data_IF_042966211812
#
_entry.id   IF_042966211812
#
_cell.length_a   1.000
_cell.length_b   1.000
_cell.length_c   1.000
_cell.angle_alpha   90.00
_cell.angle_beta   90.00
_cell.angle_gamma   90.00
#
_symmetry.space_group_name_H-M   'P 1'
#
loop_
_entity.id
_entity.type
_entity.pdbx_description
1 polymer ?
#
# COMPACT_ATOMS: atom_id res chain seq x y z
N UNK A 1 42.28 12.71 -19.84
CA UNK A 1 43.55 12.40 -20.24
C UNK A 1 43.99 13.69 -18.83
N UNK A 2 42.97 14.71 -18.77
CA UNK A 2 43.14 15.55 -17.32
C UNK A 2 43.58 15.27 -15.79
N UNK A 3 42.82 14.28 -15.73
CA UNK A 3 43.15 13.46 -14.11
C UNK A 3 43.84 12.70 -13.90
N UNK A 4 44.49 12.50 -14.57
CA UNK A 4 45.71 11.48 -14.26
C UNK A 4 46.98 12.79 -14.81
N UNK A 5 46.59 13.91 -15.43
CA UNK A 5 47.71 14.76 -15.36
C UNK A 5 47.67 15.59 -13.71
N UNK A 6 46.46 15.84 -13.09
CA UNK A 6 46.57 16.67 -11.75
C UNK A 6 46.90 15.14 -10.88
N UNK A 7 46.51 14.22 -10.71
CA UNK A 7 47.35 13.25 -9.67
C UNK A 7 48.89 13.42 -10.15
N UNK A 8 49.87 12.97 -10.98
CA UNK A 8 51.04 13.06 -11.35
C UNK A 8 51.64 14.52 -10.55
N UNK A 9 50.60 15.63 -10.99
CA UNK A 9 50.64 17.26 -10.77
C UNK A 9 50.97 17.79 -9.34
N UNK A 10 49.95 17.10 -8.42
CA UNK A 10 49.82 16.95 -6.77
C UNK A 10 50.86 16.14 -6.19
N UNK A 11 51.58 15.11 -7.20
CA UNK A 11 52.24 14.00 -5.95
C UNK A 11 54.00 14.84 -6.22
N UNK A 12 54.29 15.88 -7.37
CA UNK A 12 55.22 16.26 -7.86
C UNK A 12 55.30 17.25 -6.71
N UNK A 13 54.41 18.42 -6.60
CA UNK A 13 54.75 19.43 -5.76
C UNK A 13 54.67 18.83 -4.02
N UNK A 14 54.15 17.58 -3.57
CA UNK A 14 54.44 16.39 -2.42
C UNK A 14 55.53 16.39 -2.10
N UNK A 15 56.53 16.02 -3.56
CA UNK A 15 57.82 15.54 -3.58
C UNK A 15 58.61 16.61 -3.14
N UNK A 16 58.45 17.84 -3.39
CA UNK A 16 59.15 18.89 -3.24
C UNK A 16 58.95 20.00 -1.86
N UNK A 17 57.45 19.48 -1.43
CA UNK A 17 57.31 20.26 -0.01
C UNK A 17 58.32 18.78 1.15
N UNK A 18 58.01 17.60 0.95
CA UNK A 18 58.95 16.63 1.50
C UNK A 18 60.13 16.52 1.50
N UNK A 19 60.53 17.33 0.36
CA UNK A 19 62.33 17.47 0.35
C UNK A 19 62.42 18.30 1.39
N UNK A 20 61.83 19.13 1.24
CA UNK A 20 62.03 20.86 2.17
C UNK A 20 61.78 20.81 3.47
N UNK A 21 61.09 19.43 3.90
CA UNK A 21 60.47 19.21 5.01
C UNK A 21 61.84 18.52 5.82
N UNK A 22 62.46 17.49 4.86
CA UNK A 22 63.82 16.98 5.66
C UNK A 22 64.79 17.57 5.56
N UNK A 23 64.81 18.80 5.06
CA UNK A 23 65.93 19.30 4.56
C UNK A 23 66.00 20.66 6.03
N UNK A 24 64.80 21.10 6.41
CA UNK A 24 64.27 21.83 7.70
C UNK A 24 64.67 21.05 9.05
N UNK A 25 63.68 20.32 9.05
CA UNK A 25 64.17 19.15 10.65
C UNK A 25 65.18 18.62 10.62
N UNK A 26 65.94 18.21 9.72
CA UNK A 26 67.51 17.66 10.08
C UNK A 26 68.67 18.47 10.43
N UNK A 27 68.36 19.83 9.76
CA UNK A 27 69.02 21.25 10.33
C UNK A 27 68.48 21.43 11.57
N UNK A 28 67.49 21.77 12.18
CA UNK A 28 66.81 22.24 13.30
C UNK A 28 67.12 21.37 14.26
N UNK A 29 67.39 19.95 14.19
CA UNK A 29 67.62 18.70 14.77
C UNK A 29 69.40 18.94 15.52
N UNK A 30 69.84 19.09 14.55
CA UNK A 30 71.40 19.46 14.37
C UNK A 30 72.11 20.14 15.02
N UNK A 31 71.24 21.53 15.07
CA UNK A 31 71.68 22.55 15.70
C UNK A 31 71.20 23.21 17.28
N UNK A 32 71.97 23.39 18.14
CA UNK A 32 71.49 23.53 19.83
C UNK A 32 70.73 24.85 19.25
N UNK A 33 70.78 25.98 18.58
CA UNK A 33 70.32 27.60 18.79
C UNK A 33 69.68 27.81 17.35
N UNK A 34 68.89 26.85 16.61
CA UNK A 34 68.42 27.16 15.65
C UNK A 34 67.38 27.95 15.29
N UNK A 35 67.00 28.99 14.64
CA UNK A 35 65.92 29.87 14.30
C UNK A 35 64.41 29.22 14.48
N UNK A 36 63.40 29.78 15.44
CA UNK A 36 62.23 29.22 15.14
C UNK A 36 61.46 29.48 13.88
N UNK A 37 61.84 30.51 12.86
CA UNK A 37 61.45 30.24 11.96
C UNK A 37 61.23 28.82 10.91
N UNK A 38 62.51 28.43 10.99
CA UNK A 38 63.39 27.20 10.35
C UNK A 38 62.06 25.91 10.91
N UNK A 39 61.61 26.12 12.23
CA UNK A 39 60.64 24.83 12.54
C UNK A 39 59.07 25.45 12.28
N UNK A 40 59.04 26.66 12.24
CA UNK A 40 57.63 26.77 11.79
C UNK A 40 57.69 27.06 10.41
N UNK A 41 58.60 26.77 9.27
CA UNK A 41 58.65 26.42 7.82
C UNK A 41 58.77 24.68 7.73
N UNK A 42 59.07 24.03 8.83
CA UNK A 42 58.97 23.03 8.66
C UNK A 42 57.78 22.35 9.09
N UNK A 43 56.49 22.51 10.28
CA UNK A 43 55.71 22.44 10.18
C UNK A 43 54.54 22.47 8.86
N UNK A 44 54.35 24.33 8.67
CA UNK A 44 54.11 24.23 7.73
C UNK A 44 53.90 23.46 6.29
N UNK A 45 55.11 23.31 5.69
CA UNK A 45 55.93 22.49 4.86
C UNK A 45 54.77 20.98 4.82
N UNK A 46 55.11 20.36 6.36
CA UNK A 46 54.04 19.03 7.44
C UNK A 46 52.94 18.75 6.36
N UNK A 47 52.34 20.16 7.17
CA UNK A 47 50.89 20.17 6.74
C UNK A 47 50.67 20.10 5.98
N UNK A 48 50.90 21.02 5.00
CA UNK A 48 50.99 21.43 2.98
C UNK A 48 50.90 19.99 2.46
N UNK A 49 52.06 19.39 2.92
CA UNK A 49 52.05 17.96 2.03
C UNK A 49 50.93 16.89 2.73
N UNK A 50 50.62 17.27 4.37
CA UNK A 50 49.37 16.20 4.44
C UNK A 50 48.07 16.31 3.37
N UNK A 51 48.08 17.25 3.24
CA UNK A 51 46.53 17.89 2.72
C UNK A 51 46.60 17.76 1.35
N UNK A 52 48.23 17.78 0.29
CA UNK A 52 48.50 17.33 -1.04
C UNK A 52 48.12 15.78 -1.29
N UNK A 53 48.39 14.81 -0.19
CA UNK A 53 48.52 13.09 -0.07
C UNK A 53 47.02 12.94 -0.17
N UNK A 54 46.06 13.59 0.73
CA UNK A 54 44.83 13.29 0.43
C UNK A 54 44.03 13.64 -0.48
N UNK A 55 44.28 14.81 -0.90
CA UNK A 55 44.04 14.91 -2.49
C UNK A 55 44.43 14.79 -3.73
N UNK A 56 45.58 13.59 -3.37
CA UNK A 56 46.25 12.50 -4.21
C UNK A 56 45.46 11.71 -4.31
N UNK A 57 44.47 11.21 -3.41
CA UNK A 57 44.39 9.71 -2.81
C UNK A 57 42.92 10.18 -3.81
N UNK A 58 41.73 11.41 -3.85
CA UNK A 58 41.09 11.87 -4.26
C UNK A 58 41.21 11.76 -5.45
N UNK A 59 41.75 12.26 -6.20
CA UNK A 59 42.42 12.65 -7.24
C UNK A 59 42.68 11.24 -8.21
N UNK A 60 43.17 10.09 -7.61
CA UNK A 60 43.14 8.73 -7.92
C UNK A 60 41.87 8.24 -8.11
N UNK A 61 41.17 8.59 -7.62
CA UNK A 61 39.58 7.37 -7.40
C UNK A 61 39.12 8.01 -8.96
N UNK A 62 38.06 7.37 -9.67
CA UNK A 62 37.28 7.15 -10.92
C UNK A 62 36.07 8.17 -10.87
N UNK A 63 35.95 8.71 -9.52
CA UNK A 63 35.12 9.88 -9.42
C UNK A 63 35.79 11.27 -9.59
N UNK A 64 37.09 11.53 -9.59
CA UNK A 64 37.76 12.66 -9.43
C UNK A 64 37.54 14.37 -10.80
N UNK A 65 37.31 13.55 -11.11
CA UNK A 65 36.71 14.29 -12.70
C UNK A 65 35.24 15.44 -11.69
N UNK A 66 34.28 14.97 -11.07
CA UNK A 66 33.18 15.38 -10.46
C UNK A 66 33.66 16.09 -9.06
N UNK A 67 34.91 16.06 -8.45
CA UNK A 67 35.39 16.82 -7.31
C UNK A 67 35.81 18.30 -7.22
N UNK A 68 34.64 19.47 -7.18
CA UNK A 68 34.92 21.14 -7.65
C UNK A 68 36.69 21.43 -7.17
N UNK A 69 37.30 21.03 -6.32
CA UNK A 69 38.10 21.67 -6.02
C UNK A 69 39.85 21.24 -6.53
N UNK A 70 39.34 20.19 -7.43
CA UNK A 70 40.72 19.45 -8.14
C UNK A 70 40.38 20.13 -9.63
N UNK A 71 38.81 20.64 -9.49
CA UNK A 71 39.10 21.78 -10.97
C UNK A 71 39.53 23.21 -10.77
N UNK A 72 39.74 23.64 -9.46
CA UNK A 72 39.95 24.92 -9.15
C UNK A 72 41.51 25.06 -9.00
N UNK A 73 42.06 23.50 -8.82
CA UNK A 73 43.36 23.67 -8.58
C UNK A 73 44.08 23.22 -10.17
N UNK A 74 43.56 22.76 -11.38
CA UNK A 74 43.71 22.97 -12.24
C UNK A 74 44.31 23.72 -13.30
N UNK A 75 43.59 25.51 -12.59
CA UNK A 75 43.56 26.48 -13.24
C UNK A 75 45.30 26.80 -13.70
N UNK A 76 45.28 26.96 -14.75
CA UNK A 76 46.64 27.48 -15.30
C UNK A 76 46.96 29.26 -14.61
N UNK A 77 48.65 28.95 -14.13
CA UNK A 77 48.45 30.35 -13.42
C UNK A 77 47.43 30.44 -11.90
N UNK A 78 47.59 29.23 -11.44
CA UNK A 78 46.61 29.05 -10.15
C UNK A 78 47.61 28.83 -8.84
N UNK A 79 46.99 28.22 -7.53
CA UNK A 79 47.67 28.33 -6.33
C UNK A 79 49.35 27.10 -6.67
N UNK A 80 48.46 26.26 -7.81
CA UNK A 80 49.81 24.77 -7.62
C UNK A 80 51.12 25.94 -8.34
N UNK A 81 50.84 26.35 -9.00
CA UNK A 81 51.97 27.14 -10.30
C UNK A 81 53.18 27.78 -9.20
N UNK A 82 52.49 28.68 -8.31
CA UNK A 82 52.63 29.60 -7.29
C UNK A 82 53.62 28.53 -5.91
N UNK A 83 53.07 27.91 -5.71
CA UNK A 83 53.71 26.38 -4.19
C UNK A 83 55.02 26.03 -5.07
N UNK A 84 54.60 25.70 -6.14
CA UNK A 84 56.27 24.70 -6.60
C UNK A 84 56.83 25.87 -7.59
N UNK A 85 56.54 26.92 -7.91
CA UNK A 85 57.91 28.12 -7.81
C UNK A 85 58.46 28.03 -6.89
N UNK A 86 57.72 28.39 -5.57
CA UNK A 86 58.38 28.28 -4.79
C UNK A 86 58.92 27.55 -3.71
N UNK A 87 58.36 26.62 -3.86
CA UNK A 87 59.07 25.25 -3.64
C UNK A 87 60.41 25.21 -4.39
N UNK A 88 60.37 24.86 -5.02
CA UNK A 88 61.22 24.83 -6.14
C UNK A 88 62.73 26.39 -5.95
N UNK A 89 62.31 27.22 -5.56
CA UNK A 89 63.08 27.99 -5.49
C UNK A 89 63.87 28.02 -4.09
N UNK A 90 63.04 27.90 -3.36
CA UNK A 90 63.46 27.27 -1.75
C UNK A 90 64.60 26.26 -1.65
N UNK A 91 64.00 25.35 -2.62
CA UNK A 91 64.97 23.73 -2.97
C UNK A 91 65.74 24.45 -3.18
N UNK A 92 66.36 25.11 -4.72
CA UNK A 92 67.69 25.93 -5.52
C UNK A 92 68.81 26.76 -4.14
N UNK A 93 67.88 27.41 -3.32
CA UNK A 93 68.64 27.80 -2.88
C UNK A 93 69.11 27.03 -1.47
N UNK A 94 68.89 25.98 -1.40
CA UNK A 94 68.89 25.46 -0.23
C UNK A 94 69.97 24.36 -0.63
N UNK A 95 70.17 23.78 -2.12
CA UNK A 95 71.31 23.16 -2.85
C UNK A 95 72.07 24.02 -3.44
N UNK A 96 72.57 25.14 -3.44
CA UNK A 96 73.92 25.91 -4.03
C UNK A 96 74.27 26.12 -2.84
N UNK A 97 74.16 25.47 -1.77
CA UNK A 97 75.42 25.13 -0.76
C UNK A 97 75.89 23.73 -0.39
N UNK A 98 75.68 22.94 -1.45
CA UNK A 98 75.95 21.77 -1.09
C UNK A 98 76.69 20.81 -2.22
N UNK A 99 78.15 20.98 -2.31
CA UNK A 99 79.12 20.60 -3.13
C UNK A 99 79.21 19.45 -2.58
N UNK A 100 79.66 18.04 -3.28
CA UNK A 100 79.16 16.95 -3.12
C UNK A 100 80.57 16.18 -2.07
N UNK A 101 81.76 17.30 -1.91
CA UNK A 101 82.84 16.63 -1.15
C UNK A 101 83.20 16.88 -0.12
N UNK A 102 82.03 17.39 0.50
CA UNK A 102 82.35 18.38 2.26
C UNK A 102 81.65 17.14 3.33
N UNK A 103 81.46 16.42 2.99
CA UNK A 103 80.37 15.70 3.72
C UNK A 103 80.82 15.19 5.26
N UNK A 104 82.26 15.41 5.44
CA UNK A 104 82.61 14.84 6.81
C UNK A 104 83.21 15.93 7.71
N UNK A 105 83.65 17.34 7.40
CA UNK A 105 84.11 17.82 8.14
C UNK A 105 83.71 18.97 8.44
N UNK A 106 82.66 19.48 8.40
CA UNK A 106 82.25 21.12 8.99
C UNK A 106 80.77 20.99 8.94
N UNK A 107 80.80 20.56 10.71
CA UNK A 107 79.19 20.12 11.05
C UNK A 107 79.34 21.78 12.22
N UNK A 108 80.31 22.51 12.56
CA UNK A 108 80.60 23.50 12.84
C UNK A 108 80.56 25.33 12.33
N UNK A 109 80.51 25.05 11.28
CA UNK A 109 80.21 26.36 10.67
C UNK A 109 79.08 26.31 9.42
N UNK A 110 78.05 25.60 9.11
CA UNK A 110 77.26 26.15 8.65
C UNK A 110 75.95 27.24 8.91
N UNK A 111 76.18 27.96 7.94
CA UNK A 111 75.51 29.34 8.13
C UNK A 111 74.08 28.44 7.18
N UNK A 112 72.66 28.39 7.37
CA UNK A 112 71.78 28.45 7.35
C UNK A 112 71.96 29.49 5.76
N UNK A 113 71.94 28.66 4.50
CA UNK A 113 71.52 29.25 3.61
C UNK A 113 70.37 30.05 2.65
N UNK A 114 68.99 29.98 3.89
CA UNK A 114 67.96 30.80 3.31
C UNK A 114 67.73 32.11 4.55
N UNK A 115 67.89 33.56 4.01
CA UNK A 115 67.93 34.90 4.37
C UNK A 115 66.32 34.52 5.40
N UNK A 116 66.03 35.37 6.41
CA UNK A 116 64.88 35.66 7.42
C UNK A 116 63.74 35.94 6.20
N UNK A 117 63.81 36.47 5.04
CA UNK A 117 62.66 37.11 4.13
C UNK A 117 62.17 36.11 3.36
N UNK A 118 63.12 35.14 2.70
CA UNK A 118 62.52 33.87 2.08
C UNK A 118 61.88 33.35 2.65
N UNK A 119 62.34 32.77 3.96
CA UNK A 119 61.63 32.21 4.86
C UNK A 119 60.42 32.77 5.79
N UNK A 120 60.03 33.76 5.82
CA UNK A 120 59.01 34.97 6.16
C UNK A 120 57.59 34.76 4.99
N UNK A 121 58.66 34.96 3.50
CA UNK A 121 58.03 34.85 2.44
C UNK A 121 57.12 33.32 2.29
N UNK A 122 58.27 32.63 2.18
CA UNK A 122 58.01 31.17 2.35
C UNK A 122 57.14 30.50 3.00
N UNK A 123 56.65 30.86 4.32
CA UNK A 123 55.78 30.68 5.46
C UNK A 123 54.71 31.24 4.85
N UNK A 124 54.98 32.51 4.81
CA UNK A 124 53.03 33.30 4.29
C UNK A 124 52.39 32.83 2.94
N UNK A 125 53.23 32.13 2.23
CA UNK A 125 52.57 31.57 0.66
C UNK A 125 52.08 30.11 1.16
N UNK A 126 53.00 29.13 1.78
CA UNK A 126 52.29 27.95 2.25
C UNK A 126 51.22 28.19 3.68
N UNK A 127 50.76 29.01 3.89
CA UNK A 127 50.24 29.30 5.45
C UNK A 127 48.52 29.75 4.43
N UNK A 128 48.67 30.51 3.37
CA UNK A 128 47.44 30.93 2.35
C UNK A 128 46.59 30.16 1.81
N UNK A 129 48.00 28.86 0.96
CA UNK A 129 47.21 28.33 0.14
C UNK A 129 47.15 26.97 0.55
N UNK A 130 47.56 26.78 1.90
CA UNK A 130 46.49 25.59 2.90
C UNK A 130 45.21 26.41 2.99
N UNK A 131 45.10 27.71 3.78
CA UNK A 131 43.74 27.82 3.82
C UNK A 131 42.89 28.06 3.23
N UNK A 132 43.50 28.40 1.87
CA UNK A 132 42.15 28.09 0.81
C UNK A 132 41.69 26.89 0.08
N UNK A 133 42.94 25.48 0.14
CA UNK A 133 42.16 24.36 0.48
C UNK A 133 41.45 24.07 1.46
N UNK A 134 41.70 23.78 3.08
CA UNK A 134 40.99 23.61 3.90
C UNK A 134 39.55 24.16 3.79
N UNK A 135 39.34 25.68 3.53
CA UNK A 135 37.69 26.27 3.14
C UNK A 135 37.26 25.25 2.10
N UNK A 136 38.05 25.12 0.65
CA UNK A 136 37.52 24.52 -0.42
C UNK A 136 37.31 22.97 -0.24
N UNK A 137 38.24 21.87 0.61
CA UNK A 137 37.62 20.59 1.14
C UNK A 137 36.09 20.81 2.07
N UNK A 138 36.20 21.64 2.48
CA UNK A 138 35.40 21.46 3.69
C UNK A 138 33.84 22.30 3.06
N UNK A 139 33.70 23.16 2.05
CA UNK A 139 32.69 23.55 1.02
C UNK A 139 32.19 22.02 -0.10
N UNK A 140 33.10 21.74 -0.43
CA UNK A 140 32.77 20.56 -1.17
C UNK A 140 32.34 19.23 -0.27
N UNK A 141 32.72 18.79 0.73
CA UNK A 141 32.12 17.81 2.01
C UNK A 141 30.75 18.36 2.41
N UNK A 142 30.57 19.66 2.64
CA UNK A 142 29.32 19.91 2.70
C UNK A 142 27.87 19.75 1.31
N UNK A 143 28.09 19.96 0.23
CA UNK A 143 27.91 20.13 -0.97
C UNK A 143 27.60 18.23 -1.36
N UNK A 144 28.35 17.37 -0.82
CA UNK A 144 28.09 15.98 -1.17
C UNK A 144 27.25 15.92 -0.09
N UNK A 145 26.87 16.37 1.40
CA UNK A 145 26.57 15.90 2.95
C UNK A 145 24.83 16.41 2.32
N UNK A 146 25.16 17.63 1.46
CA UNK A 146 23.30 18.47 0.92
C UNK A 146 22.90 16.97 0.09
N UNK A 147 23.56 16.62 -1.08
CA UNK A 147 23.29 15.82 -2.50
C UNK A 147 23.09 14.42 -2.08
N UNK A 148 23.80 13.99 -0.68
CA UNK A 148 23.48 12.65 -0.06
C UNK A 148 22.13 12.45 0.71
N UNK A 149 21.36 13.85 1.84
CA UNK A 149 20.26 14.04 1.73
C UNK A 149 19.10 13.89 1.08
N UNK A 150 19.25 14.88 -0.11
CA UNK A 150 18.57 14.98 -1.05
C UNK A 150 18.51 13.57 -1.89
N UNK A 151 19.10 12.97 -1.93
CA UNK A 151 19.06 11.23 -2.31
C UNK A 151 18.14 10.04 -1.82
N UNK A 152 18.25 10.18 -0.39
CA UNK A 152 18.18 9.85 0.97
C UNK A 152 16.52 10.01 0.75
N UNK A 153 16.14 11.45 0.65
CA UNK A 153 14.40 11.74 0.66
C UNK A 153 13.94 11.10 -0.26
N UNK A 154 14.83 11.32 -1.71
CA UNK A 154 13.99 10.76 -2.78
C UNK A 154 13.58 8.91 -2.54
N UNK A 155 14.43 8.30 -2.46
CA UNK A 155 14.24 7.09 -2.11
C UNK A 155 13.52 6.46 -1.10
N UNK A 156 13.36 7.41 0.59
CA UNK A 156 11.83 7.18 1.15
C UNK A 156 10.39 7.69 0.79
N UNK A 157 10.61 8.83 -0.08
CA UNK A 157 9.47 8.65 -1.39
C UNK A 157 9.36 7.51 -2.05
N UNK A 158 10.45 7.30 -2.93
CA UNK A 158 9.75 6.86 -4.11
C UNK A 158 9.33 5.03 -3.42
N UNK A 159 10.20 4.60 -2.45
CA UNK A 159 9.75 3.60 -1.57
C UNK A 159 8.34 3.01 -1.16
N UNK A 160 8.12 4.92 -0.48
CA UNK A 160 6.48 4.76 0.08
C UNK A 160 5.65 4.35 -0.99
N UNK A 161 5.93 4.94 -2.62
CA UNK A 161 5.01 5.20 -3.49
C UNK A 161 5.12 3.55 -4.06
N UNK A 162 6.23 2.81 -4.14
CA UNK A 162 6.01 1.30 -4.71
C UNK A 162 5.52 0.29 -3.87
N UNK A 163 5.98 0.54 -2.57
CA UNK A 163 4.94 -0.11 -1.51
C UNK A 163 3.67 -0.19 -1.45
N UNK A 164 3.20 1.08 -1.57
CA UNK A 164 1.68 1.43 -2.06
C UNK A 164 1.03 0.98 -3.57
N UNK A 165 1.96 0.86 -4.23
CA UNK A 165 1.36 0.22 -5.40
C UNK A 165 1.69 -1.58 -5.51
N UNK A 166 2.71 -1.81 -4.85
CA UNK A 166 2.93 -3.74 -4.84
C UNK A 166 1.97 -3.84 -3.89
N UNK A 167 1.13 -3.31 -2.92
CA UNK A 167 -0.08 -3.76 -2.30
C UNK A 167 -1.56 -3.62 -2.72
N UNK A 168 -1.49 -2.46 -3.78
CA UNK A 168 -2.53 -2.50 -4.73
C UNK A 168 -2.39 -3.79 -5.51
N UNK A 169 -1.42 -4.38 -5.84
CA UNK A 169 -1.01 -5.34 -7.10
C UNK A 169 -1.41 -6.95 -6.23
N UNK A 170 -1.02 -6.52 -5.26
CA UNK A 170 -1.76 -7.97 -4.48
C UNK A 170 -2.46 -7.98 -4.21
N UNK A 171 -3.31 -6.92 -3.72
CA UNK A 171 -5.21 -7.23 -4.05
C UNK A 171 -5.79 -7.41 -5.21
N UNK A 172 -5.50 -6.70 -6.51
CA UNK A 172 -5.84 -7.49 -7.36
C UNK A 172 -5.39 -8.88 -7.55
N UNK A 173 -4.09 -9.42 -7.24
CA UNK A 173 -3.96 -11.14 -7.32
C UNK A 173 -4.38 -11.63 -6.54
N UNK A 174 -4.86 -11.08 -5.43
CA UNK A 174 -5.94 -11.81 -4.38
C UNK A 174 -6.97 -12.29 -4.77
N UNK A 175 -7.73 -11.08 -5.46
CA UNK A 175 -9.13 -10.71 -5.99
C UNK A 175 -9.69 -11.79 -7.05
N UNK A 176 -8.27 -13.49 -7.12
CA UNK A 176 -9.38 -13.74 -8.58
C UNK A 176 -9.69 -15.36 -7.69
N UNK A 177 -11.22 -15.91 -8.58
CA UNK A 177 -11.47 -17.02 -8.67
C UNK A 177 -12.33 -17.57 -7.20
N UNK A 178 -13.28 -16.73 -7.30
CA UNK A 178 -14.85 -17.21 -6.30
C UNK A 178 -15.69 -17.40 -8.09
N UNK A 179 -15.44 -18.88 -8.26
CA UNK A 179 -16.02 -19.25 -9.59
C UNK A 179 -17.76 -18.01 -9.96
N UNK A 180 -17.23 -17.36 -10.59
CA UNK A 180 -18.83 -16.01 -11.11
C UNK A 180 -19.15 -17.09 -12.02
N UNK A 181 -19.18 -17.96 -12.68
CA UNK A 181 -19.76 -19.04 -13.50
C UNK A 181 -20.89 -19.41 -12.78
N UNK A 182 -20.54 -20.23 -11.94
CA UNK A 182 -21.05 -21.03 -10.60
C UNK A 182 -21.88 -19.65 -9.71
N UNK A 183 -21.30 -19.13 -9.18
CA UNK A 183 -22.10 -17.87 -8.29
C UNK A 183 -23.15 -17.53 -9.21
N UNK A 184 -22.93 -16.96 -10.46
CA UNK A 184 -23.85 -16.85 -11.12
C UNK A 184 -24.86 -17.77 -11.36
N UNK A 185 -24.79 -19.04 -12.12
CA UNK A 185 -25.40 -19.85 -12.50
C UNK A 185 -26.36 -20.82 -10.96
N UNK A 186 -25.78 -20.43 -9.53
CA UNK A 186 -27.08 -20.22 -8.34
C UNK A 186 -27.62 -19.28 -8.31
N UNK A 187 -26.80 -17.88 -8.37
CA UNK A 187 -27.85 -16.83 -8.08
C UNK A 187 -29.14 -16.89 -9.32
N UNK A 188 -28.67 -17.47 -10.60
CA UNK A 188 -30.02 -17.35 -11.77
C UNK A 188 -30.49 -18.45 -11.53
N UNK A 189 -30.48 -19.64 -10.81
CA UNK A 189 -31.46 -20.39 -10.17
C UNK A 189 -32.61 -20.85 -9.52
N UNK A 190 -31.88 -19.62 -8.22
CA UNK A 190 -32.43 -18.59 -7.50
C UNK A 190 -33.32 -17.70 -8.01
N UNK A 191 -33.31 -17.11 -9.19
CA UNK A 191 -34.23 -16.22 -9.51
C UNK A 191 -35.60 -16.25 -10.11
N UNK A 192 -36.06 -15.38 -10.08
CA UNK A 192 -38.01 -15.66 -10.31
C UNK A 192 -38.35 -14.61 -11.15
N UNK A 193 -37.86 -14.96 -12.80
CA UNK A 193 -38.82 -14.31 -13.44
C UNK A 193 -39.89 -13.44 -13.33
N UNK A 194 -39.17 -11.76 -13.47
CA UNK A 194 -40.29 -11.03 -13.46
C UNK A 194 -39.95 -10.33 -11.86
N UNK A 195 -39.35 -11.09 -11.06
CA UNK A 195 -39.11 -10.41 -9.68
C UNK A 195 -37.56 -9.50 -9.83
N UNK A 196 -37.10 -8.09 -9.43
CA UNK A 196 -35.89 -7.37 -9.23
C UNK A 196 -35.87 -6.66 -10.31
N UNK A 197 -37.11 -6.09 -11.19
CA UNK A 197 -37.47 -5.47 -12.28
C UNK A 197 -37.45 -4.06 -12.45
N UNK A 198 -37.75 -3.59 -11.31
CA UNK A 198 -37.70 -2.56 -11.03
C UNK A 198 -36.61 -1.71 -10.49
N UNK A 199 -35.63 -2.42 -10.09
CA UNK A 199 -34.21 -2.05 -10.28
C UNK A 199 -33.62 -0.99 -11.57
N UNK A 200 -34.03 -1.82 -12.59
CA UNK A 200 -33.89 -1.69 -14.14
C UNK A 200 -34.95 -0.15 -14.42
N UNK A 201 -35.99 -0.06 -14.03
CA UNK A 201 -36.62 1.48 -14.39
C UNK A 201 -36.01 2.53 -13.18
N UNK A 202 -35.42 2.55 -12.24
CA UNK A 202 -34.34 3.77 -11.25
C UNK A 202 -33.01 4.44 -11.61
N UNK A 203 -33.50 5.29 -11.94
CA UNK A 203 -32.32 6.96 -12.25
C UNK A 203 -31.23 6.60 -12.10
N UNK A 204 -31.04 5.59 -10.56
CA UNK A 204 -29.63 5.08 -9.80
C UNK A 204 -28.94 3.90 -11.45
N UNK A 205 -29.63 3.18 -11.90
CA UNK A 205 -29.87 2.02 -12.83
C UNK A 205 -29.19 2.81 -13.76
N UNK A 206 -29.94 3.64 -14.56
CA UNK A 206 -29.99 4.81 -15.53
C UNK A 206 -28.74 5.32 -15.89
N UNK A 207 -28.36 6.06 -14.59
CA UNK A 207 -26.98 6.74 -14.29
C UNK A 207 -25.54 5.88 -14.28
N UNK A 208 -25.47 4.54 -14.30
CA UNK A 208 -24.97 3.48 -13.66
C UNK A 208 -24.44 2.76 -15.03
N UNK A 209 -25.33 2.60 -15.94
CA UNK A 209 -25.28 1.94 -16.88
C UNK A 209 -24.73 3.11 -17.98
N UNK A 210 -25.11 4.10 -17.78
CA UNK A 210 -25.21 5.59 -19.14
C UNK A 210 -23.74 6.40 -19.08
N UNK A 211 -23.00 6.44 -17.49
CA UNK A 211 -21.98 6.90 -16.84
C UNK A 211 -21.05 5.95 -16.87
N UNK A 212 -19.86 6.28 -17.66
CA UNK A 212 -18.82 6.30 -17.75
C UNK A 212 -18.09 5.79 -16.38
N UNK A 213 -17.58 4.85 -15.19
CA UNK A 213 -16.45 5.38 -14.26
C UNK A 213 -17.36 5.25 -13.21
N UNK A 214 -18.69 5.15 -13.12
CA UNK A 214 -19.76 5.01 -11.96
C UNK A 214 -19.66 3.92 -11.31
N UNK A 215 -19.91 4.54 -9.94
CA UNK A 215 -20.21 3.57 -8.61
C UNK A 215 -22.33 3.56 -7.91
N UNK A 216 -22.68 2.34 -8.04
CA UNK A 216 -23.69 1.74 -7.57
C UNK A 216 -23.36 1.22 -6.20
N UNK A 217 -23.81 1.16 -5.50
CA UNK A 217 -24.45 0.77 -4.02
C UNK A 217 -25.41 0.38 -3.76
N UNK A 218 -25.91 -0.83 -3.76
CA UNK A 218 -26.85 -1.76 -3.20
C UNK A 218 -27.15 -2.34 -1.90
N UNK A 219 -27.77 -1.51 -1.17
CA UNK A 219 -27.76 -1.86 0.27
C UNK A 219 -29.29 -2.54 1.25
N UNK A 220 -28.80 -3.13 2.06
CA UNK A 220 -30.36 -3.85 2.39
C UNK A 220 -30.16 -5.42 3.43
N UNK A 221 -31.37 -5.37 4.17
CA UNK A 221 -31.14 -6.32 5.16
C UNK A 221 -31.00 -7.60 5.19
N UNK A 222 -30.10 -9.09 5.51
CA UNK A 222 -30.34 -10.53 4.88
C UNK A 222 -31.11 -10.50 4.18
N UNK A 223 -31.13 -11.16 3.05
CA UNK A 223 -32.28 -12.12 2.23
C UNK A 223 -32.91 -11.17 2.17
N UNK A 224 -32.89 -10.06 1.31
CA UNK A 224 -33.61 -9.16 0.77
C UNK A 224 -33.68 -9.37 -0.72
N UNK A 225 -32.77 -10.29 -1.48
CA UNK A 225 -31.92 -10.22 -2.40
C UNK A 225 -30.79 -9.52 -2.92
N UNK A 226 -30.17 -8.94 -2.20
CA UNK A 226 -29.30 -8.01 -3.05
C UNK A 226 -28.30 -8.83 -4.07
N UNK A 227 -27.33 -10.32 -3.63
CA UNK A 227 -27.15 -10.92 -4.37
C UNK A 227 -27.29 -11.40 -5.54
N UNK A 228 -29.01 -11.49 -5.84
CA UNK A 228 -29.56 -12.10 -7.03
C UNK A 228 -29.97 -11.26 -7.81
N UNK A 229 -30.09 -9.87 -7.44
CA UNK A 229 -30.47 -8.24 -8.07
C UNK A 229 -28.96 -7.87 -8.43
N UNK A 230 -27.64 -8.31 -7.85
CA UNK A 230 -26.46 -7.84 -8.32
C UNK A 230 -26.33 -8.99 -9.76
N UNK A 231 -26.73 -10.17 -9.56
CA UNK A 231 -26.31 -10.99 -10.68
C UNK A 231 -27.12 -10.56 -11.66
N UNK A 232 -28.33 -10.73 -11.78
CA UNK A 232 -29.24 -10.15 -12.90
C UNK A 232 -28.82 -8.79 -13.77
N UNK A 233 -28.44 -8.28 -13.35
CA UNK A 233 -27.62 -6.85 -13.68
C UNK A 233 -26.63 -7.56 -14.66
N UNK A 234 -26.03 -8.88 -14.95
CA UNK A 234 -24.34 -9.03 -15.56
C UNK A 234 -25.09 -10.07 -16.77
N UNK A 235 -26.55 -9.87 -17.05
CA UNK A 235 -26.87 -10.50 -19.06
C UNK A 235 -26.84 -9.20 -19.54
N UNK A 236 -25.75 -8.19 -19.17
CA UNK A 236 -25.55 -7.13 -20.36
C UNK A 236 -25.13 -7.76 -20.97
N UNK A 237 -24.72 -8.57 -22.46
CA UNK A 237 -24.39 -9.22 -23.17
C UNK A 237 -24.01 -8.25 -24.35
N UNK A 238 -23.36 -6.81 -24.35
CA UNK A 238 -23.25 -6.02 -25.40
C UNK A 238 -21.98 -5.08 -25.10
N UNK A 239 -21.47 -4.96 -24.14
CA UNK A 239 -20.70 -3.78 -23.82
C UNK A 239 -19.25 -3.94 -23.24
N UNK A 240 -18.54 -3.05 -23.93
CA UNK A 240 -16.78 -2.93 -24.23
C UNK A 240 -16.52 -2.41 -22.90
N UNK A 241 -17.20 -2.88 -21.42
CA UNK A 241 -17.01 -1.53 -20.53
C UNK A 241 -16.97 -3.35 -19.40
N UNK A 242 -15.95 -2.75 -18.40
CA UNK A 242 -15.58 -3.99 -16.96
C UNK A 242 -16.40 -3.39 -15.64
N UNK A 243 -17.34 -4.80 -15.73
CA UNK A 243 -18.13 -4.41 -14.20
C UNK A 243 -17.51 -5.36 -13.17
N UNK A 244 -17.32 -5.14 -12.27
CA UNK A 244 -17.49 -5.35 -10.87
C UNK A 244 -17.69 -5.28 -9.98
N UNK A 245 -18.22 -6.82 -9.69
CA UNK A 245 -19.51 -6.56 -8.63
C UNK A 245 -18.70 -7.27 -6.90
N UNK A 246 -19.12 -6.57 -5.98
CA UNK A 246 -18.23 -6.92 -5.22
C UNK A 246 -19.98 -7.38 -4.02
N UNK A 247 -19.88 -8.51 -3.77
CA UNK A 247 -20.98 -8.67 -3.21
C UNK A 247 -20.75 -8.94 -1.53
N UNK A 248 -21.80 -8.52 -0.51
CA UNK A 248 -21.25 -8.68 0.40
C UNK A 248 -20.30 -8.02 1.53
N UNK A 249 -20.01 -6.86 1.15
CA UNK A 249 -19.04 -6.22 1.45
C UNK A 249 -18.91 -6.18 3.25
N UNK A 250 -19.94 -6.29 3.66
CA UNK A 250 -20.05 -5.70 5.32
C UNK A 250 -19.32 -7.38 5.78
N UNK A 251 -19.10 -8.58 5.45
CA UNK A 251 -18.81 -10.08 5.89
C UNK A 251 -17.16 -9.89 5.54
N UNK A 252 -16.71 -8.67 5.17
CA UNK A 252 -15.12 -8.71 5.26
C UNK A 252 -14.63 -8.18 6.51
N UNK A 253 -14.21 -8.66 7.13
CA UNK A 253 -13.72 -9.20 8.64
C UNK A 253 -13.09 -7.59 9.26
N UNK A 254 -13.99 -6.96 10.41
CA UNK A 254 -13.02 -5.77 10.94
C UNK A 254 -11.44 -6.15 11.40
N UNK A 255 -11.18 -7.58 11.93
CA UNK A 255 -9.71 -8.18 12.08
C UNK A 255 -8.98 -7.44 11.20
N UNK A 256 -7.79 -7.30 11.58
CA UNK A 256 -6.40 -6.89 11.40
C UNK A 256 -6.58 -5.59 9.92
N UNK A 257 -8.31 -4.78 10.23
CA UNK A 257 -8.20 -4.14 9.48
C UNK A 257 -8.17 -4.29 7.97
N UNK A 258 -9.02 -5.85 7.56
CA UNK A 258 -9.10 -6.19 6.07
C UNK A 258 -10.22 -5.73 5.51
N UNK A 259 -11.24 -5.35 6.18
CA UNK A 259 -12.64 -4.30 5.32
C UNK A 259 -11.76 -2.69 5.00
N UNK A 260 -11.36 -2.14 5.69
CA UNK A 260 -10.64 -1.46 5.64
C UNK A 260 -9.79 -0.87 4.08
N UNK A 261 -8.84 -2.41 3.95
CA UNK A 261 -7.94 -2.48 2.92
C UNK A 261 -9.02 -2.36 1.75
N UNK A 262 -10.29 -3.23 1.80
CA UNK A 262 -11.44 -3.35 0.35
C UNK A 262 -11.71 -1.80 0.51
N UNK A 263 -12.32 -1.37 1.39
CA UNK A 263 -13.17 0.10 1.20
C UNK A 263 -12.30 1.20 0.01
N UNK A 264 -10.74 0.87 0.34
CA UNK A 264 -9.32 1.83 0.40
C UNK A 264 -9.17 0.97 -1.38
N UNK A 265 -8.85 -0.14 -1.87
CA UNK A 265 -9.10 -0.67 -3.01
C UNK A 265 -10.23 0.21 -3.72
N UNK A 266 -11.73 0.02 -2.98
CA UNK A 266 -12.80 0.14 -3.70
C UNK A 266 -12.79 1.88 -4.00
N UNK A 267 -12.14 2.69 -2.74
CA UNK A 267 -11.98 4.43 -3.75
C UNK A 267 -10.83 4.26 -4.97
N UNK A 268 -10.02 3.50 -4.75
CA UNK A 268 -8.80 3.69 -5.49
C UNK A 268 -9.53 2.98 -6.97
N UNK A 269 -10.16 2.18 -7.20
CA UNK A 269 -10.82 1.69 -8.49
C UNK A 269 -12.04 2.98 -8.72
N UNK A 270 -12.68 3.70 -7.82
CA UNK A 270 -13.78 4.33 -7.93
C UNK A 270 -12.81 5.84 -8.85
N UNK A 271 -12.04 6.14 -8.05
CA UNK A 271 -11.06 7.05 -8.10
C UNK A 271 -10.12 7.44 -9.33
N UNK A 272 -10.03 5.87 -10.31
CA UNK A 272 -9.28 5.72 -11.51
C UNK A 272 -10.11 6.94 -12.57
N UNK A 273 -9.60 7.34 -13.37
CA UNK A 273 -9.86 8.15 -14.44
C UNK A 273 -10.55 6.95 -16.03
N UNK A 274 -10.24 6.07 -14.97
CA UNK A 274 -10.74 4.81 -16.16
C UNK A 274 -12.05 4.55 -16.38
N UNK A 275 -12.65 5.59 -17.84
CA UNK A 275 -14.12 5.76 -18.22
C UNK A 275 -14.69 3.99 -18.23
N UNK A 276 -14.08 3.34 -17.77
CA UNK A 276 -14.99 1.78 -18.80
C UNK A 276 -14.91 1.39 -17.81
N UNK A 277 -14.58 1.43 -16.44
CA UNK A 277 -15.17 0.48 -15.33
C UNK A 277 -16.17 0.99 -14.62
N UNK A 278 -17.27 0.14 -14.45
CA UNK A 278 -18.20 -0.01 -13.56
C UNK A 278 -18.47 -0.88 -12.04
N UNK A 279 -18.60 -0.22 -10.84
CA UNK A 279 -18.51 -0.86 -9.58
C UNK A 279 -19.95 -1.39 -9.36
N UNK A 280 -20.33 -1.99 -8.87
CA UNK A 280 -21.46 -2.39 -8.03
C UNK A 280 -21.07 -2.78 -6.52
N UNK A 281 -21.99 -2.44 -5.53
CA UNK A 281 -21.34 -2.68 -4.39
C UNK A 281 -22.19 -3.50 -3.34
N UNK A 282 -22.78 -4.42 -3.38
CA UNK A 282 -23.71 -4.79 -2.00
C UNK A 282 -22.92 -5.07 -0.76
N UNK A 283 -23.90 -4.64 0.63
CA UNK A 283 -23.71 -4.62 2.03
C UNK A 283 -25.02 -4.37 2.80
N UNK A 284 -24.68 -4.57 4.08
CA UNK A 284 -25.64 -3.58 5.33
C UNK A 284 -25.09 -2.24 5.09
N UNK A 285 -25.82 -1.47 5.81
CA UNK A 285 -25.62 0.19 5.66
C UNK A 285 -24.78 0.20 7.32
N UNK A 286 -23.71 -0.62 7.38
CA UNK A 286 -23.15 0.01 8.26
C UNK A 286 -22.36 1.04 7.97
N UNK A 287 -21.96 1.79 9.78
CA UNK A 287 -21.39 2.97 9.51
C UNK A 287 -20.03 3.51 8.62
N UNK A 288 -19.58 2.32 8.78
CA UNK A 288 -18.11 2.49 8.28
C UNK A 288 -17.91 2.42 6.71
N UNK A 289 -19.11 1.32 6.55
CA UNK A 289 -18.97 1.45 4.59
C UNK A 289 -19.41 2.90 4.20
N UNK A 290 -20.74 3.30 4.99
CA UNK A 290 -21.37 4.15 4.84
C UNK A 290 -20.98 5.58 4.83
N UNK A 291 -20.03 6.01 5.63
CA UNK A 291 -18.98 7.16 5.72
C UNK A 291 -17.62 6.82 4.58
N UNK A 292 -17.20 5.54 4.09
CA UNK A 292 -16.68 5.36 3.28
C UNK A 292 -17.08 5.81 1.44
N UNK A 293 -18.29 5.26 1.53
CA UNK A 293 -18.92 5.32 0.34
C UNK A 293 -19.77 6.12 -0.44
N UNK A 294 -20.39 7.00 1.00
CA UNK A 294 -20.77 8.36 0.43
C UNK A 294 -20.44 9.30 -0.42
N UNK A 295 -18.83 9.94 0.11
CA UNK A 295 -18.01 10.32 -0.85
C UNK A 295 -17.79 10.15 -2.52
N UNK A 296 -17.98 8.50 -2.89
CA UNK A 296 -17.50 7.72 -3.92
C UNK A 296 -19.08 8.31 -5.18
N UNK A 297 -20.16 8.46 -4.39
CA UNK A 297 -21.55 7.73 -5.09
C UNK A 297 -21.60 9.29 -5.96
N UNK A 298 -21.76 9.20 -6.83
CA UNK A 298 -22.13 10.13 -7.94
C UNK A 298 -24.15 10.71 -7.78
N UNK A 299 -24.89 9.10 -7.18
CA UNK A 299 -26.23 9.29 -6.79
C UNK A 299 -26.28 8.28 -5.69
N UNK A 300 -27.15 8.71 -4.62
CA UNK A 300 -27.33 7.97 -3.51
C UNK A 300 -27.55 6.80 -4.00
N UNK A 301 -27.39 5.65 -2.74
CA UNK A 301 -27.64 4.40 -2.95
C UNK A 301 -28.56 3.66 -3.00
N UNK A 302 -28.94 2.46 -3.44
CA UNK A 302 -30.01 1.99 -3.94
C UNK A 302 -30.61 1.36 -2.37
N UNK A 303 -31.61 1.92 -1.61
CA UNK A 303 -31.59 0.90 -0.35
C UNK A 303 -33.02 0.26 -0.95
N UNK A 304 -32.95 -1.24 -0.53
CA UNK A 304 -33.71 -2.23 -0.82
C UNK A 304 -34.97 -1.78 0.15
N UNK A 305 -36.25 -1.25 -0.17
CA UNK A 305 -36.90 -1.04 1.14
C UNK A 305 -38.07 -2.05 0.52
N UNK A 306 -39.03 -2.02 2.10
CA UNK A 306 -39.92 -3.35 2.22
C UNK A 306 -40.96 -3.44 1.28
N UNK A 307 -41.56 -1.37 0.62
CA UNK A 307 -42.43 -1.47 -0.30
C UNK A 307 -42.11 -1.97 -1.72
N UNK A 308 -41.03 -2.08 -1.88
CA UNK A 308 -40.70 -2.60 -3.30
C UNK A 308 -40.38 -4.08 -2.60
N UNK A 309 -39.81 -4.59 -2.08
CA UNK A 309 -39.50 -5.88 -1.69
C UNK A 309 -40.75 -6.60 -1.60
N UNK A 310 -42.28 -6.00 -1.48
CA UNK A 310 -43.52 -6.89 -1.10
C UNK A 310 -44.12 -6.95 -2.75
N UNK A 311 -44.19 -6.39 -3.09
CA UNK A 311 -44.47 -6.65 -5.17
C UNK A 311 -43.93 -7.61 -5.45
N UNK A 312 -42.23 -7.96 -5.24
CA UNK A 312 -41.45 -8.93 -5.55
C UNK A 312 -42.16 -10.34 -4.82
N UNK A 313 -42.10 -10.37 -3.60
CA UNK A 313 -42.56 -11.60 -2.38
C UNK A 313 -43.95 -11.90 -3.16
N UNK A 314 -45.16 -11.17 -3.45
CA UNK A 314 -46.33 -11.55 -3.92
C UNK A 314 -45.89 -12.35 -5.08
N UNK A 315 -45.25 -11.62 -5.74
CA UNK A 315 -45.10 -12.37 -7.61
C UNK A 315 -44.39 -14.04 -7.01
N UNK A 316 -43.58 -13.76 -6.53
CA UNK A 316 -42.90 -15.10 -6.32
C UNK A 316 -43.82 -16.15 -5.62
N UNK A 317 -44.30 -15.57 -4.37
CA UNK A 317 -45.54 -16.55 -3.67
C UNK A 317 -46.49 -17.20 -4.91
N UNK A 318 -46.41 -16.43 -6.02
CA UNK A 318 -47.66 -16.89 -6.95
C UNK A 318 -47.45 -18.17 -7.97
N UNK A 319 -45.95 -17.12 -8.29
CA UNK A 319 -45.24 -18.52 -9.06
C UNK A 319 -44.79 -19.49 -8.54
N UNK A 320 -44.57 -19.58 -7.30
CA UNK A 320 -44.11 -21.01 -6.82
C UNK A 320 -45.37 -21.89 -6.68
N UNK A 321 -46.19 -21.29 -6.14
CA UNK A 321 -47.84 -22.07 -6.01
C UNK A 321 -48.30 -22.83 -7.20
N UNK A 322 -47.95 -21.56 -8.90
CA UNK A 322 -48.65 -22.28 -9.91
C UNK A 322 -47.58 -23.13 -11.03
N UNK A 323 -45.98 -23.15 -10.32
CA UNK A 323 -45.22 -24.38 -10.43
C UNK A 323 -45.09 -25.45 -10.33
N UNK A 324 -45.31 -25.45 -8.75
CA UNK A 324 -45.62 -26.59 -8.16
C UNK A 324 -46.41 -27.65 -8.17
N UNK A 325 -45.69 -28.72 -8.54
CA UNK A 325 -46.73 -29.95 -9.10
C UNK A 325 -47.63 -30.09 -7.39
N UNK A 326 -47.57 -30.15 -6.41
CA UNK A 326 -48.20 -30.16 -5.19
C UNK A 326 -49.02 -28.84 -4.89
N UNK A 327 -48.36 -28.12 -5.12
CA UNK A 327 -49.64 -26.46 -4.59
C UNK A 327 -50.12 -26.17 -5.72
N UNK A 328 -50.05 -26.54 -7.34
CA UNK A 328 -50.95 -25.83 -8.11
C UNK A 328 -52.62 -27.11 -8.47
N UNK A 329 -52.18 -28.00 -7.36
CA UNK A 329 -53.62 -28.94 -7.20
C UNK A 329 -54.46 -28.57 -5.56
N UNK A 330 -53.98 -27.50 -5.15
CA UNK A 330 -54.28 -26.95 -4.23
C UNK A 330 -55.75 -25.87 -4.46
N UNK A 331 -57.00 -25.99 -3.62
CA UNK A 331 -58.44 -25.49 -3.82
C UNK A 331 -57.45 -23.73 -3.88
N UNK A 332 -58.43 -23.03 -4.74
CA UNK A 332 -58.33 -21.71 -5.06
C UNK A 332 -58.25 -20.72 -3.42
N UNK A 333 -59.07 -21.30 -2.62
CA UNK A 333 -58.98 -20.84 -1.35
C UNK A 333 -57.82 -20.77 -0.33
N UNK A 334 -57.59 -22.10 -0.63
CA UNK A 334 -55.73 -22.44 0.19
C UNK A 334 -55.01 -21.85 -0.69
N UNK A 335 -55.11 -21.89 -1.86
CA UNK A 335 -53.83 -21.05 -2.65
C UNK A 335 -53.81 -19.44 -2.14
N UNK A 336 -54.94 -18.71 -1.84
CA UNK A 336 -54.91 -17.53 -1.66
C UNK A 336 -55.05 -16.99 -0.04
N UNK A 337 -55.31 -18.32 0.66
CA UNK A 337 -54.86 -18.03 1.84
C UNK A 337 -53.31 -18.07 2.33
N UNK A 338 -52.52 -18.96 1.53
CA UNK A 338 -50.85 -19.02 1.62
C UNK A 338 -50.69 -17.97 1.22
N UNK A 339 -50.80 -17.47 0.00
CA UNK A 339 -50.45 -15.93 -0.68
C UNK A 339 -50.95 -15.02 0.70
N UNK A 340 -51.92 -14.61 0.63
CA UNK A 340 -52.28 -13.53 1.61
C UNK A 340 -51.55 -13.66 2.96
N UNK A 341 -51.42 -14.67 3.78
CA UNK A 341 -50.66 -14.63 5.20
C UNK A 341 -49.30 -14.58 4.79
N UNK A 342 -48.23 -14.96 3.30
CA UNK A 342 -47.24 -15.11 3.76
C UNK A 342 -46.42 -13.52 3.02
N UNK A 343 -47.67 -12.89 2.63
CA UNK A 343 -47.31 -11.50 1.89
C UNK A 343 -47.75 -10.19 3.39
N UNK A 344 -48.70 -11.04 3.92
CA UNK A 344 -48.95 -9.91 5.44
C UNK A 344 -47.89 -10.19 6.52
N UNK A 345 -47.42 -11.23 6.70
CA UNK A 345 -46.65 -11.74 7.68
C UNK A 345 -45.29 -11.08 6.90
N UNK A 346 -44.97 -11.31 5.49
CA UNK A 346 -43.87 -10.84 5.27
C UNK A 346 -43.46 -9.88 5.58
N UNK A 347 -44.71 -8.81 5.45
CA UNK A 347 -44.76 -7.21 5.90
C UNK A 347 -44.76 -6.55 6.79
N UNK A 348 -45.72 -7.85 7.75
CA UNK A 348 -45.66 -7.29 9.38
C UNK A 348 -44.29 -7.21 10.60
N UNK A 349 -43.24 -7.86 9.90
CA UNK A 349 -41.99 -7.97 10.75
C UNK A 349 -41.35 -6.75 11.16
N UNK A 350 -42.08 -5.53 10.51
CA UNK A 350 -42.04 -4.34 11.35
C UNK A 350 -42.51 -3.74 12.69
N UNK A 351 -43.17 -5.23 13.44
CA UNK A 351 -43.27 -4.58 15.11
C UNK A 351 -42.69 -4.61 15.92
N UNK A 352 -42.13 -3.15 15.93
CA UNK A 352 -41.56 -2.44 17.31
C UNK A 352 -40.58 -2.21 17.27
N UNK A 353 -41.10 -0.31 16.16
CA UNK A 353 -39.82 0.39 16.03
C UNK A 353 -40.83 2.28 16.32
N UNK A 354 -42.07 2.13 17.21
CA UNK A 354 -42.78 3.52 17.42
C UNK A 354 -42.65 3.71 19.57
N UNK A 355 -41.71 3.13 19.67
CA UNK A 355 -41.52 3.59 21.04
C UNK A 355 -39.79 3.85 21.83
N UNK A 356 -39.39 3.56 20.85
CA UNK A 356 -37.22 3.52 21.02
C UNK A 356 -36.88 4.40 20.29
N UNK A 357 -36.95 5.80 20.16
CA UNK A 357 -36.11 6.70 19.59
C UNK A 357 -34.55 7.11 19.96
N UNK A 358 -34.34 6.33 21.11
CA UNK A 358 -33.04 6.94 21.85
C UNK A 358 -32.42 5.96 22.34
N UNK A 359 -31.19 5.56 21.59
CA UNK A 359 -29.65 5.20 22.33
C UNK A 359 -29.56 3.50 21.80
N UNK A 360 -29.54 2.91 20.37
CA UNK A 360 -29.20 2.10 20.13
C UNK A 360 -29.47 1.79 18.85
N UNK A 361 -28.62 1.68 18.04
CA UNK A 361 -28.95 1.50 16.47
C UNK A 361 -28.25 0.15 16.00
N UNK A 362 -28.96 -0.72 16.77
CA UNK A 362 -28.14 -2.28 16.64
C UNK A 362 -29.49 -3.13 17.08
N UNK A 363 -30.92 -2.94 17.32
CA UNK A 363 -31.84 -4.02 17.56
C UNK A 363 -33.31 -3.44 16.87
N UNK A 364 -33.92 -4.20 16.48
CA UNK A 364 -35.18 -4.15 15.58
C UNK A 364 -35.44 -3.80 14.44
N UNK A 365 -34.17 -3.91 13.27
CA UNK A 365 -34.86 -3.85 12.16
C UNK A 365 -35.58 -4.93 11.56
N UNK A 366 -36.90 -5.33 12.21
CA UNK A 366 -37.45 -6.54 11.27
C UNK A 366 -37.55 -6.32 10.06
N UNK A 367 -37.00 -6.25 8.74
CA UNK A 367 -37.21 -6.29 7.55
C UNK A 367 -37.72 -7.30 6.97
N UNK A 368 -39.05 -7.13 5.68
CA UNK A 368 -39.20 -8.28 4.90
C UNK A 368 -38.34 -8.85 4.21
N UNK A 369 -38.23 -9.97 4.57
CA UNK A 369 -37.22 -11.27 3.88
C UNK A 369 -37.73 -11.81 3.21
N UNK A 370 -37.69 -11.99 1.37
CA UNK A 370 -37.71 -12.81 0.79
C UNK A 370 -37.19 -14.48 0.86
N UNK A 371 -36.17 -14.40 1.80
CA UNK A 371 -35.69 -15.72 2.32
C UNK A 371 -36.40 -16.63 3.55
N UNK A 372 -36.94 -15.58 4.08
CA UNK A 372 -38.24 -16.12 5.30
C UNK A 372 -39.29 -16.62 4.19
N UNK A 373 -39.71 -15.69 3.45
CA UNK A 373 -41.25 -16.58 2.78
C UNK A 373 -41.04 -17.93 2.00
N UNK A 374 -39.03 -18.13 0.79
CA UNK A 374 -38.57 -18.92 0.73
C UNK A 374 -39.04 -20.60 1.52
N UNK A 375 -38.04 -20.26 3.07
CA UNK A 375 -38.27 -21.13 3.83
C UNK A 375 -39.56 -22.06 3.91
N UNK A 376 -40.77 -20.92 4.28
CA UNK A 376 -41.85 -21.30 4.76
C UNK A 376 -42.61 -22.35 3.34
N UNK A 377 -42.37 -21.58 1.93
CA UNK A 377 -42.17 -22.06 0.76
C UNK A 377 -41.90 -23.65 1.04
N UNK A 378 -40.62 -24.09 1.59
CA UNK A 378 -40.56 -25.33 1.77
C UNK A 378 -41.04 -25.93 2.29
N UNK A 379 -41.72 -25.90 3.79
CA UNK A 379 -42.35 -26.42 4.78
C UNK A 379 -44.02 -26.39 4.08
N UNK A 380 -44.37 -25.65 3.56
CA UNK A 380 -45.86 -25.54 3.24
C UNK A 380 -45.61 -26.67 1.38
N UNK A 381 -45.02 -26.72 0.95
CA UNK A 381 -44.88 -27.53 -0.33
C UNK A 381 -44.83 -29.35 0.00
N UNK A 382 -44.20 -29.88 1.71
CA UNK A 382 -44.36 -31.08 2.21
C UNK A 382 -45.58 -31.16 2.65
N UNK A 383 -46.66 -30.19 2.88
CA UNK A 383 -47.68 -30.37 3.83
C UNK A 383 -48.98 -31.60 2.14
N UNK A 384 -49.67 -32.33 3.12
CA UNK A 384 -50.27 -33.22 2.15
C UNK A 384 -51.89 -32.54 1.90
N UNK A 385 -51.93 -32.76 3.36
CA UNK A 385 -53.72 -31.87 3.84
C UNK A 385 -53.88 -30.72 3.62
N UNK A 386 -54.90 -29.86 3.46
CA UNK A 386 -55.23 -28.54 3.91
C UNK A 386 -55.23 -28.30 5.33
N UNK A 387 -55.41 -29.22 5.93
CA UNK A 387 -55.47 -28.94 7.77
C UNK A 387 -54.06 -28.91 7.65
N UNK A 388 -53.36 -29.58 7.52
CA UNK A 388 -51.75 -29.22 7.33
C UNK A 388 -51.24 -28.11 7.08
N UNK A 389 -51.69 -27.61 6.14
CA UNK A 389 -51.45 -26.42 5.65
C UNK A 389 -51.84 -25.05 6.58
N UNK A 390 -53.26 -25.10 7.25
CA UNK A 390 -53.65 -24.53 7.66
C UNK A 390 -53.14 -23.94 9.28
N UNK A 391 -52.59 -25.59 9.87
CA UNK A 391 -51.64 -25.85 10.75
C UNK A 391 -49.90 -25.34 10.66
N UNK A 392 -49.22 -24.84 9.40
CA UNK A 392 -48.28 -24.76 9.11
C UNK A 392 -48.55 -23.28 9.03
N UNK A 393 -49.01 -22.53 8.10
CA UNK A 393 -49.84 -21.22 8.53
C UNK A 393 -50.12 -20.63 9.91
N UNK A 394 -50.66 -21.36 10.73
CA UNK A 394 -51.08 -21.28 12.30
C UNK A 394 -49.39 -20.63 13.00
N UNK A 395 -48.59 -21.97 12.74
CA UNK A 395 -47.15 -21.92 13.26
C UNK A 395 -46.49 -21.51 13.18
N UNK A 396 -46.59 -20.61 11.48
CA UNK A 396 -45.08 -19.92 10.98
C UNK A 396 -44.32 -19.08 11.94
N UNK A 397 -43.17 -18.96 11.97
CA UNK A 397 -42.23 -18.12 12.41
C UNK A 397 -41.77 -16.61 12.46
N UNK A 398 -41.82 -15.90 13.52
CA UNK A 398 -41.99 -14.93 13.44
C UNK A 398 -41.04 -13.72 12.94
N UNK A 399 -39.91 -14.34 12.71
CA UNK A 399 -38.80 -14.06 11.87
C UNK A 399 -37.79 -14.82 11.46
N UNK A 400 -36.82 -14.59 10.21
CA UNK A 400 -36.06 -15.40 10.20
C UNK A 400 -35.10 -16.24 11.05
N UNK A 401 -34.64 -15.99 12.41
CA UNK A 401 -34.01 -16.47 13.38
C UNK A 401 -34.30 -17.93 14.00
N UNK A 402 -35.38 -17.41 14.47
CA UNK A 402 -36.78 -18.34 14.62
C UNK A 402 -36.71 -19.45 13.70
N UNK A 403 -36.89 -19.47 12.17
CA UNK A 403 -37.05 -20.40 11.25
C UNK A 403 -35.94 -21.20 11.18
N UNK A 404 -34.31 -20.74 11.43
CA UNK A 404 -33.24 -21.10 11.29
C UNK A 404 -33.19 -22.22 12.62
N UNK A 405 -33.23 -21.69 13.86
CA UNK A 405 -33.49 -21.97 15.05
C UNK A 405 -34.32 -23.48 15.17
N UNK A 406 -35.69 -23.08 14.62
CA UNK A 406 -36.44 -24.57 14.29
C UNK A 406 -35.86 -25.28 13.61
N UNK A 407 -35.16 -24.90 12.30
CA UNK A 407 -34.21 -26.24 11.31
C UNK A 407 -33.49 -26.67 12.21
N UNK A 408 -32.57 -25.87 12.77
CA UNK A 408 -31.35 -26.40 13.96
C UNK A 408 -31.54 -27.36 14.82
N UNK A 409 -33.01 -27.16 15.67
CA UNK A 409 -33.64 -28.40 15.96
C UNK A 409 -34.11 -29.46 15.53
N UNK A 410 -34.59 -29.00 14.51
CA UNK A 410 -35.37 -30.35 13.99
C UNK A 410 -34.71 -31.66 13.40
N UNK A 411 -32.76 -31.25 13.69
CA UNK A 411 -31.88 -31.90 13.32
C UNK A 411 -31.59 -33.20 14.44
N UNK A 412 -32.01 -34.46 13.83
CA UNK A 412 -31.73 -35.78 15.33
C UNK A 412 -30.70 -35.52 16.36
N UNK A 413 -31.07 -35.63 17.16
CA UNK A 413 -29.59 -35.12 18.48
C UNK A 413 -28.43 -36.10 18.37
N UNK A 414 -28.17 -37.31 17.42
CA UNK A 414 -27.38 -37.91 17.10
C UNK A 414 -26.75 -37.39 16.06
N UNK A 415 -27.15 -36.44 15.00
CA UNK A 415 -26.33 -35.98 13.95
C UNK A 415 -25.86 -34.14 14.49
N UNK A 416 -26.78 -33.49 15.07
CA UNK A 416 -26.32 -32.65 16.36
C UNK A 416 -24.92 -32.04 16.23
N UNK A 417 -23.98 -33.15 16.76
CA UNK A 417 -22.34 -32.64 16.69
C UNK A 417 -22.12 -32.37 15.12
N UNK A 418 -22.32 -33.32 14.76
CA UNK A 418 -21.97 -33.55 12.90
C UNK A 418 -22.27 -32.18 12.62
N UNK A 419 -23.64 -31.67 12.34
CA UNK A 419 -24.01 -30.66 12.02
C UNK A 419 -23.16 -29.29 12.45
N UNK A 420 -23.02 -29.22 13.68
CA UNK A 420 -21.85 -27.92 14.43
C UNK A 420 -20.61 -28.24 13.63
N UNK A 421 -19.94 -29.31 13.52
CA UNK A 421 -18.55 -29.01 13.17
C UNK A 421 -19.03 -28.99 11.69
N UNK A 422 -20.12 -29.61 10.69
CA UNK A 422 -20.19 -28.91 9.24
C UNK A 422 -20.50 -27.48 9.00
N UNK A 423 -20.82 -26.84 9.95
CA UNK A 423 -21.45 -25.02 10.07
C UNK A 423 -20.08 -24.46 10.45
N UNK A 424 -19.05 -25.15 11.35
CA UNK A 424 -17.90 -25.06 11.65
C UNK A 424 -16.62 -24.55 10.50
N UNK A 425 -17.01 -25.81 9.76
CA UNK A 425 -15.52 -25.70 8.89
C UNK A 425 -16.75 -24.84 7.58
N UNK A 426 -17.48 -24.79 7.65
CA UNK A 426 -18.31 -23.90 6.10
C UNK A 426 -17.84 -22.30 6.83
N UNK A 427 -18.03 -22.06 8.44
CA UNK A 427 -17.81 -21.00 9.09
C UNK A 427 -16.33 -20.50 8.53
N UNK A 428 -15.44 -21.06 8.77
CA UNK A 428 -13.79 -20.97 9.15
C UNK A 428 -13.09 -21.54 7.79
N UNK A 429 -13.86 -22.22 7.11
CA UNK A 429 -13.16 -22.29 5.70
C UNK A 429 -12.78 -20.76 4.56
N UNK A 430 -11.35 -21.26 4.04
CA UNK A 430 -10.90 -19.86 3.60
C UNK A 430 -11.58 -20.18 2.02
N UNK A 431 -11.99 -21.10 1.72
CA UNK A 431 -12.13 -21.53 0.10
C UNK A 431 -14.08 -22.21 0.06
N UNK A 432 -14.53 -21.49 -0.73
CA UNK A 432 -15.90 -22.98 -0.42
C UNK A 432 -15.48 -23.82 -0.46
N UNK A 433 -16.41 -25.00 0.37
CA UNK A 433 -16.09 -26.39 0.05
C UNK A 433 -17.36 -27.26 -0.93
N UNK A 434 -16.56 -28.19 -1.24
CA UNK A 434 -17.89 -28.91 -1.35
C UNK A 434 -18.94 -29.75 -0.99
N UNK A 435 -19.66 -30.31 -1.12
CA UNK A 435 -20.68 -31.30 -0.09
C UNK A 435 -20.22 -32.40 0.40
N UNK A 436 -19.89 -33.04 -0.66
CA UNK A 436 -19.13 -34.33 -0.34
C UNK A 436 -17.79 -34.28 1.02
N UNK A 437 -16.96 -33.08 0.53
CA UNK A 437 -15.61 -32.62 0.76
C UNK A 437 -15.94 -32.41 2.46
N UNK A 438 -17.39 -31.60 2.43
CA UNK A 438 -17.76 -31.26 3.74
C UNK A 438 -18.57 -32.51 4.69
N UNK A 439 -18.96 -33.45 3.80
CA UNK A 439 -19.53 -34.46 4.71
C UNK A 439 -18.46 -35.10 5.29
N UNK A 440 -16.85 -35.37 4.43
CA UNK A 440 -15.82 -36.10 5.17
C UNK A 440 -15.60 -35.24 6.22
N UNK A 441 -15.18 -33.91 6.09
CA UNK A 441 -14.85 -32.92 7.35
C UNK A 441 -15.69 -33.19 8.26
N UNK A 442 -17.03 -33.09 8.32
CA UNK A 442 -17.77 -33.08 9.51
C UNK A 442 -17.99 -34.20 10.23
N UNK A 443 -17.65 -35.24 9.75
CA UNK A 443 -16.89 -36.67 10.24
C UNK A 443 -15.89 -36.57 11.25
N UNK A 444 -14.59 -35.77 10.97
CA UNK A 444 -13.37 -35.55 11.53
C UNK A 444 -13.39 -34.61 13.24
N UNK A 445 -12.97 -35.17 13.94
CA UNK A 445 -13.43 -34.21 15.33
C UNK A 445 -11.50 -33.64 15.21
N UNK A 446 -11.74 -32.28 14.98
CA UNK A 446 -10.43 -31.66 15.56
C UNK A 446 -10.38 -31.06 16.77
N UNK A 447 -10.94 -31.70 17.65
CA UNK A 447 -10.48 -31.46 19.06
C UNK A 447 -10.19 -32.99 19.84
N UNK A 448 -10.07 -34.00 19.22
CA UNK A 448 -9.96 -35.68 19.61
C UNK A 448 -8.44 -35.69 19.54
#
# INVERSE_FOLDING_TARGET
MEVIGTATALIAVAEFSLKLFKACDSYYRAVKEAPREIKRLSEETRSFDTNLRILHAIATSPDAAKVPILVELMKADGPREECQALLRSLLTKLGEGNDRHAKRKVFKQMKWPLEKEDMDNGISVLERHRKDLDFALSSDNLNISVATNRMIAQIYDNTAMKQKDDRCDRILEWLPTTDTAMNHEEARKKHQDGTGEWLFKTDQWGNWISNRGSVMWLNGMPGCGKTVLAWTTSELDSISDVYVVVDALDESSLQKDARKEVLEAVKRLAGTKNTKLHLLLTSRPELDIVDSLAPLLTVPGISIQSHQIQADISHYVSTQIRESNTLRKLRPEDALRIQNTLTEKANGMQVFSDLIYTFSSMALCGGTTIRWVFCQMEVIRKCISSSDIYKALDRLPTDLNETYDRILEAIPKAHQPIAHRALAWLFFSRSPLLADVLAEASIIDPCA
#
